data_IF_678430600667
#
_entry.id   IF_678430600667
#
_cell.length_a   1.000
_cell.length_b   1.000
_cell.length_c   1.000
_cell.angle_alpha   90.00
_cell.angle_beta   90.00
_cell.angle_gamma   90.00
#
_symmetry.space_group_name_H-M   'P 1'
#
loop_
_entity.id
_entity.type
_entity.pdbx_description
1 polymer ?
#
# COMPACT_ATOMS: atom_id res chain seq x y z
N UNK A 1 -10.91 7.27 9.32
CA UNK A 1 -9.91 7.85 8.23
C UNK A 1 -10.28 8.50 7.57
N UNK A 2 -9.66 9.84 7.53
CA UNK A 2 -10.01 10.69 6.58
C UNK A 2 -9.29 10.67 5.26
N UNK A 3 -10.01 10.41 4.13
CA UNK A 3 -9.70 10.30 2.57
C UNK A 3 -9.87 11.37 1.85
N UNK A 4 -9.19 11.80 1.24
CA UNK A 4 -9.44 13.16 0.36
C UNK A 4 -9.85 12.39 -1.41
N UNK A 5 -9.73 11.07 -1.55
CA UNK A 5 -10.22 10.52 -2.64
C UNK A 5 -11.24 9.73 -2.29
N UNK A 6 -12.22 9.88 -3.05
CA UNK A 6 -13.74 8.82 -3.21
C UNK A 6 -13.51 7.45 -3.39
N UNK A 7 -12.91 6.84 -1.91
CA UNK A 7 -12.85 5.23 -1.56
C UNK A 7 -13.41 4.86 -0.05
N UNK A 8 -13.60 3.98 -0.44
CA UNK A 8 -14.40 3.67 0.74
C UNK A 8 -13.88 2.89 2.41
N UNK A 9 -14.62 3.30 3.65
CA UNK A 9 -14.58 2.98 4.89
C UNK A 9 -13.71 3.41 5.60
N UNK A 10 -14.36 3.93 6.90
CA UNK A 10 -13.20 2.65 8.25
C UNK A 10 -14.62 2.68 9.45
N UNK A 11 -14.14 2.40 10.76
CA UNK A 11 -14.46 1.12 11.40
C UNK A 11 -15.12 1.83 12.88
N UNK A 12 -16.03 1.70 13.86
CA UNK A 12 -16.65 2.42 15.02
C UNK A 12 -16.33 0.63 16.00
N UNK A 13 -16.03 1.02 17.01
CA UNK A 13 -16.62 -0.22 18.35
C UNK A 13 -17.78 0.39 18.69
N UNK A 14 -18.64 -1.30 19.12
CA UNK A 14 -20.42 -0.85 20.01
C UNK A 14 -19.78 -1.72 21.11
N UNK A 15 -20.32 -1.40 22.31
CA UNK A 15 -19.98 -2.20 23.40
C UNK A 15 -21.83 -2.51 23.99
N UNK A 16 -22.37 -3.60 23.74
CA UNK A 16 -23.82 -4.14 24.12
C UNK A 16 -23.25 -5.17 24.87
N UNK A 17 -24.20 -5.39 26.02
CA UNK A 17 -23.87 -6.28 27.31
C UNK A 17 -22.58 -7.28 27.09
N UNK A 18 -21.75 -6.45 27.30
CA UNK A 18 -20.27 -7.23 27.45
C UNK A 18 -19.52 -7.40 26.01
N UNK A 19 -20.33 -7.75 25.04
CA UNK A 19 -20.18 -8.17 23.97
C UNK A 19 -19.73 -6.52 23.27
N UNK A 20 -17.94 -7.02 22.59
CA UNK A 20 -17.51 -6.00 22.27
C UNK A 20 -17.85 -5.76 20.86
N UNK A 21 -18.59 -5.44 19.77
CA UNK A 21 -19.01 -5.59 18.47
C UNK A 21 -17.80 -4.47 17.62
N UNK A 22 -17.28 -4.32 16.74
CA UNK A 22 -16.55 -3.78 15.87
C UNK A 22 -17.19 -3.48 14.38
N UNK A 23 -17.79 -2.48 14.56
CA UNK A 23 -18.68 -1.87 13.30
C UNK A 23 -18.41 -0.89 12.62
N UNK A 24 -18.09 -0.84 11.11
CA UNK A 24 -17.32 0.27 10.54
C UNK A 24 -18.65 1.34 9.82
N UNK A 25 -18.90 2.31 10.23
CA UNK A 25 -19.75 2.85 9.36
C UNK A 25 -18.97 4.68 8.69
N UNK A 26 -19.72 4.95 7.37
CA UNK A 26 -19.66 6.04 7.18
C UNK A 26 -20.29 7.46 7.02
N UNK A 27 -19.62 8.29 7.45
CA UNK A 27 -20.78 9.04 7.90
C UNK A 27 -21.29 9.77 7.17
N UNK A 28 -20.41 10.30 5.99
CA UNK A 28 -20.68 11.09 4.95
C UNK A 28 -19.72 11.47 3.82
N UNK A 29 -19.81 11.80 2.66
CA UNK A 29 -19.43 12.38 1.80
C UNK A 29 -19.65 13.94 1.65
N UNK A 30 -18.75 15.07 1.53
CA UNK A 30 -19.09 16.40 1.43
C UNK A 30 -18.34 17.44 0.77
N UNK A 31 -19.03 17.91 0.24
CA UNK A 31 -17.89 18.52 -0.89
C UNK A 31 -17.51 19.87 -0.50
N UNK A 32 -15.83 19.79 -0.60
CA UNK A 32 -14.93 20.93 -0.36
C UNK A 32 -14.89 21.96 -1.14
N UNK A 33 -15.07 23.80 -0.01
CA UNK A 33 -14.51 24.65 -0.90
C UNK A 33 -13.75 25.18 -1.34
N UNK A 34 -12.19 24.47 -1.02
CA UNK A 34 -11.26 24.40 -0.88
C UNK A 34 -10.26 23.53 -0.62
N UNK A 35 -8.92 23.56 -1.08
CA UNK A 35 -7.91 22.09 -0.58
C UNK A 35 -6.99 22.35 0.16
N UNK A 36 -7.30 24.08 1.04
CA UNK A 36 -5.94 23.97 1.85
C UNK A 36 -6.09 23.27 3.15
N UNK A 37 -5.22 22.96 3.36
CA UNK A 37 -5.08 22.16 5.20
C UNK A 37 -5.97 22.72 6.01
N UNK A 38 -5.98 23.84 6.12
CA UNK A 38 -6.64 24.57 7.23
C UNK A 38 -8.04 24.73 7.05
N UNK A 39 -8.60 25.04 5.92
CA UNK A 39 -10.06 24.72 5.42
C UNK A 39 -10.75 23.18 5.24
N UNK A 40 -9.90 22.11 5.21
CA UNK A 40 -10.11 20.91 5.33
C UNK A 40 -10.14 20.11 6.76
N UNK A 41 -9.40 20.72 7.84
CA UNK A 41 -9.39 20.42 9.60
C UNK A 41 -10.36 21.17 10.19
N UNK A 42 -10.91 22.38 9.13
CA UNK A 42 -11.76 23.15 10.32
C UNK A 42 -13.44 22.99 9.81
N UNK A 43 -13.56 22.12 8.57
CA UNK A 43 -14.83 21.02 8.01
C UNK A 43 -14.91 19.81 8.49
N UNK A 44 -13.77 19.14 8.77
CA UNK A 44 -13.99 17.59 9.60
C UNK A 44 -14.09 18.10 10.68
N UNK A 45 -13.93 18.98 11.68
CA UNK A 45 -14.08 19.04 12.83
C UNK A 45 -15.61 19.67 12.88
N UNK A 46 -15.89 20.41 12.39
CA UNK A 46 -17.38 20.86 12.12
C UNK A 46 -18.21 20.08 12.28
N UNK A 47 -18.44 18.99 10.68
CA UNK A 47 -18.84 17.58 10.34
C UNK A 47 -19.01 16.93 11.59
N UNK A 48 -17.87 16.51 12.15
CA UNK A 48 -17.98 15.66 13.73
C UNK A 48 -18.88 15.93 14.85
N UNK A 49 -19.09 17.52 14.80
CA UNK A 49 -19.27 17.78 16.07
C UNK A 49 -21.06 17.86 15.53
N UNK A 50 -21.20 18.16 14.53
CA UNK A 50 -22.94 18.10 13.64
C UNK A 50 -23.11 16.75 13.91
N UNK A 51 -22.51 15.65 13.78
CA UNK A 51 -22.99 14.22 14.61
C UNK A 51 -22.73 13.75 15.70
N UNK A 52 -22.28 14.90 16.64
CA UNK A 52 -22.74 14.42 18.18
C UNK A 52 -21.23 14.34 18.49
N UNK A 53 -20.14 13.75 17.59
CA UNK A 53 -19.11 12.88 18.31
C UNK A 53 -17.97 14.26 18.38
N UNK A 54 -17.84 13.75 19.38
CA UNK A 54 -16.55 15.07 20.48
C UNK A 54 -14.96 14.14 19.98
N UNK A 55 -14.61 15.25 19.15
CA UNK A 55 -13.05 14.63 18.72
C UNK A 55 -12.24 14.71 19.75
N UNK A 56 -12.43 14.94 21.29
CA UNK A 56 -11.75 14.59 22.18
C UNK A 56 -11.67 12.79 22.46
N UNK A 57 -12.71 12.67 22.36
CA UNK A 57 -12.65 10.99 22.00
C UNK A 57 -12.09 10.14 21.22
N UNK A 58 -11.80 10.92 20.37
CA UNK A 58 -10.88 10.07 19.01
C UNK A 58 -9.51 9.53 19.38
N UNK A 59 -9.46 8.32 19.49
CA UNK A 59 -8.42 7.46 20.04
C UNK A 59 -7.43 7.54 18.74
N UNK A 60 -7.57 7.26 18.00
CA UNK A 60 -6.93 6.50 16.32
C UNK A 60 -7.37 8.02 15.57
N UNK A 61 -6.16 8.79 14.17
CA UNK A 61 -6.56 8.97 13.19
C UNK A 61 -5.89 8.54 11.91
N UNK A 62 -6.15 8.12 10.77
CA UNK A 62 -5.76 7.72 9.92
C UNK A 62 -5.80 8.58 8.50
N UNK A 63 -4.73 8.78 7.92
CA UNK A 63 -4.74 9.27 6.80
C UNK A 63 -3.85 8.93 5.34
N UNK A 64 -4.39 9.61 4.21
CA UNK A 64 -3.42 8.96 3.11
C UNK A 64 -2.07 9.54 3.30
N UNK A 65 -1.04 9.38 2.26
CA UNK A 65 0.15 10.03 2.25
C UNK A 65 0.33 11.36 1.98
N UNK A 66 -1.16 12.03 1.65
CA UNK A 66 -0.99 13.46 0.85
C UNK A 66 -0.16 14.37 1.47
N UNK A 67 0.71 15.31 1.46
CA UNK A 67 1.18 16.53 2.47
C UNK A 67 0.41 17.42 2.91
N UNK A 68 -0.83 17.40 1.84
CA UNK A 68 -1.88 18.21 2.60
C UNK A 68 -2.71 17.22 3.81
N UNK A 69 -3.07 15.99 3.69
CA UNK A 69 -3.26 15.31 4.75
C UNK A 69 -2.84 15.06 6.26
N UNK A 70 -1.24 13.97 5.84
CA UNK A 70 -0.01 13.28 6.45
C UNK A 70 1.01 14.72 6.59
N UNK A 71 1.30 15.81 6.15
CA UNK A 71 2.16 16.50 5.76
C UNK A 71 2.58 16.62 7.78
N UNK A 72 4.39 16.75 7.84
CA UNK A 72 4.30 16.79 9.17
C UNK A 72 4.28 18.56 9.56
N UNK A 73 4.61 19.39 8.97
CA UNK A 73 4.69 20.66 9.53
C UNK A 73 3.11 21.62 9.39
N UNK A 74 2.21 20.77 9.03
CA UNK A 74 1.00 21.57 8.33
C UNK A 74 -0.15 20.83 7.55
N UNK A 75 0.10 18.98 7.50
CA UNK A 75 -1.32 18.42 7.00
C UNK A 75 -2.18 18.15 8.21
N UNK A 76 -3.60 17.90 7.82
CA UNK A 76 -4.59 17.82 8.56
C UNK A 76 -4.74 16.94 10.12
N UNK A 77 -3.48 16.13 9.59
CA UNK A 77 -3.19 15.37 10.85
C UNK A 77 -2.84 15.71 12.03
N UNK A 78 -1.67 16.58 11.53
CA UNK A 78 -0.75 17.55 12.53
C UNK A 78 -1.58 18.55 12.83
N UNK A 79 -2.42 19.44 12.71
CA UNK A 79 -3.48 20.43 12.90
C UNK A 79 -4.47 19.45 13.77
N UNK A 80 -4.95 18.93 14.00
CA UNK A 80 -6.03 18.02 14.50
C UNK A 80 -5.30 17.40 15.90
N UNK A 81 -4.23 17.06 15.64
CA UNK A 81 -3.24 16.40 16.46
C UNK A 81 -2.73 17.16 17.95
N UNK A 82 -2.71 18.76 17.26
CA UNK A 82 -1.59 19.89 17.88
C UNK A 82 -2.73 20.27 19.23
N UNK A 83 -4.20 20.11 18.19
CA UNK A 83 -5.10 20.83 19.16
C UNK A 83 -6.04 20.17 19.84
N UNK A 84 -5.86 18.77 19.67
CA UNK A 84 -7.02 17.81 20.65
C UNK A 84 -6.07 16.72 21.42
N UNK A 85 -4.85 16.28 20.83
CA UNK A 85 -4.31 15.08 21.23
C UNK A 85 -2.74 14.93 21.66
N UNK A 86 -2.88 16.15 22.49
CA UNK A 86 -1.47 15.99 23.24
C UNK A 86 -0.75 14.72 23.58
N UNK A 87 -1.88 13.37 23.62
CA UNK A 87 -1.45 11.68 24.42
C UNK A 87 -0.69 11.08 23.94
N UNK A 88 -1.22 11.20 22.27
CA UNK A 88 -1.17 9.98 21.36
C UNK A 88 -0.45 9.77 20.30
N UNK A 89 1.19 10.20 20.88
CA UNK A 89 2.63 9.92 20.32
C UNK A 89 2.94 8.65 19.40
N UNK A 90 1.90 8.44 18.93
CA UNK A 90 1.85 6.94 18.20
C UNK A 90 0.75 6.78 17.09
N UNK A 91 1.18 7.55 15.87
CA UNK A 91 0.82 7.41 14.85
C UNK A 91 0.97 6.29 13.89
N UNK A 92 0.17 5.28 13.78
CA UNK A 92 0.77 4.25 12.76
C UNK A 92 0.17 4.71 11.42
N UNK A 93 1.93 4.89 10.51
CA UNK A 93 2.18 5.17 9.65
C UNK A 93 0.86 3.97 8.75
N UNK A 94 0.05 3.98 7.50
CA UNK A 94 -0.22 3.23 6.80
C UNK A 94 0.73 2.86 5.76
N UNK A 95 0.59 1.15 5.51
CA UNK A 95 1.57 1.41 4.54
C UNK A 95 0.85 1.29 3.42
N UNK A 96 1.83 2.23 2.22
CA UNK A 96 1.27 2.62 0.89
C UNK A 96 0.76 1.56 -0.29
N UNK A 97 -0.63 1.44 -0.38
CA UNK A 97 -0.90 0.57 -0.90
C UNK A 97 -1.19 0.63 -2.25
N UNK A 98 -0.60 1.71 -3.04
CA UNK A 98 -0.34 1.47 -4.74
C UNK A 98 0.93 1.03 -4.96
N UNK A 99 2.07 1.52 -3.83
CA UNK A 99 3.33 0.74 -4.74
C UNK A 99 3.81 -0.81 -4.65
N UNK A 100 2.89 -1.51 -3.63
CA UNK A 100 3.47 -3.04 -3.95
C UNK A 100 2.54 -3.47 -4.73
N UNK A 101 1.63 -3.11 -4.93
CA UNK A 101 0.45 -3.57 -5.59
C UNK A 101 0.67 -3.30 -7.73
N UNK A 102 1.15 -1.81 -7.40
CA UNK A 102 1.90 -1.94 -8.87
C UNK A 102 2.90 -2.43 -9.33
N UNK A 103 4.01 -2.35 -8.19
CA UNK A 103 5.21 -3.53 -8.60
C UNK A 103 4.86 -4.83 -8.84
N UNK A 104 3.72 -5.75 -8.33
CA UNK A 104 3.64 -7.00 -8.09
C UNK A 104 3.07 -7.15 -9.62
N UNK A 105 2.14 -5.69 -10.15
CA UNK A 105 0.92 -6.19 -11.67
C UNK A 105 2.03 -5.94 -12.98
N UNK A 106 3.44 -4.76 -12.78
CA UNK A 106 4.48 -4.64 -13.49
C UNK A 106 5.40 -6.40 -13.54
N UNK A 107 5.67 -6.87 -12.41
CA UNK A 107 6.40 -8.05 -12.78
C UNK A 107 5.64 -9.25 -13.08
N UNK A 108 4.44 -9.34 -12.58
CA UNK A 108 3.75 -10.31 -13.12
C UNK A 108 3.21 -10.16 -14.70
N UNK A 109 2.85 -9.16 -15.17
CA UNK A 109 2.93 -8.77 -16.60
C UNK A 109 4.01 -9.09 -18.06
N UNK A 110 5.40 -9.14 -16.97
CA UNK A 110 6.52 -8.88 -17.29
C UNK A 110 6.63 -10.61 -17.75
N UNK A 111 6.34 -11.47 -16.11
CA UNK A 111 6.96 -12.52 -16.53
C UNK A 111 5.46 -13.91 -17.51
N UNK A 112 4.58 -13.22 -17.34
CA UNK A 112 3.20 -14.09 -17.99
C UNK A 112 3.46 -13.50 -19.79
N UNK A 113 4.45 -12.32 -20.14
CA UNK A 113 4.17 -12.14 -20.97
C UNK A 113 5.59 -11.95 -21.69
N UNK A 114 6.15 -12.82 -21.01
CA UNK A 114 7.78 -12.31 -21.39
C UNK A 114 8.36 -13.34 -22.79
N UNK A 115 7.54 -14.13 -23.03
CA UNK A 115 8.32 -14.12 -24.92
C UNK A 115 7.41 -13.06 -25.86
N UNK A 116 6.32 -12.51 -25.57
CA UNK A 116 6.08 -11.45 -26.39
C UNK A 116 6.91 -9.95 -25.75
N UNK A 117 7.19 -10.07 -24.43
CA UNK A 117 8.19 -8.78 -24.39
C UNK A 117 9.41 -8.49 -25.04
N UNK A 118 10.50 -9.92 -25.48
CA UNK A 118 11.53 -10.23 -25.92
C UNK A 118 11.15 -9.87 -27.48
N UNK A 119 10.22 -10.58 -28.00
CA UNK A 119 9.33 -10.21 -29.70
C UNK A 119 9.98 -8.62 -29.74
N UNK A 120 9.03 -8.21 -28.73
CA UNK A 120 8.87 -6.84 -28.96
C UNK A 120 10.25 -5.76 -29.06
N UNK A 121 11.15 -6.25 -28.09
CA UNK A 121 12.47 -5.45 -28.03
C UNK A 121 13.18 -6.08 -29.41
N UNK A 122 13.02 -7.28 -29.50
CA UNK A 122 13.83 -7.75 -31.22
C UNK A 122 13.25 -7.01 -31.94
N UNK A 123 11.78 -6.41 -32.46
CA UNK A 123 11.43 -5.53 -33.36
C UNK A 123 11.85 -4.77 -33.44
N UNK A 124 12.38 -3.97 -31.85
CA UNK A 124 12.85 -2.57 -31.49
C UNK A 124 14.64 -1.98 -31.93
N UNK A 125 15.17 -3.31 -31.86
CA UNK A 125 16.90 -3.78 -32.62
C UNK A 125 16.12 -3.88 -33.92
N UNK A 126 15.65 -4.25 -34.29
CA UNK A 126 15.30 -4.12 -36.44
C UNK A 126 14.69 -3.23 -37.52
N UNK A 127 13.87 -2.52 -36.62
CA UNK A 127 12.82 -1.64 -37.21
C UNK A 127 13.57 -0.37 -37.67
N UNK A 128 12.90 0.34 -38.09
CA UNK A 128 13.57 2.11 -38.70
C UNK A 128 13.16 3.08 -37.52
N UNK A 129 13.22 2.23 -36.07
CA UNK A 129 12.92 3.90 -35.51
C UNK A 129 14.04 4.82 -35.10
N UNK A 130 13.79 5.30 -33.98
CA UNK A 130 15.00 6.47 -34.08
C UNK A 130 16.23 5.80 -33.46
N UNK A 131 17.72 6.35 -33.65
CA UNK A 131 18.95 5.58 -32.59
C UNK A 131 18.92 5.32 -31.49
N UNK A 132 18.54 6.60 -30.88
CA UNK A 132 18.07 6.38 -29.34
C UNK A 132 17.25 5.14 -28.64
N UNK A 133 16.07 5.10 -29.53
CA UNK A 133 15.21 4.13 -28.99
C UNK A 133 15.75 2.21 -29.18
N UNK A 134 16.78 2.42 -31.00
CA UNK A 134 17.29 1.18 -31.07
C UNK A 134 18.30 1.05 -30.58
N UNK A 135 18.90 1.71 -29.96
CA UNK A 135 20.40 1.71 -29.22
C UNK A 135 19.81 0.92 -27.61
N UNK A 136 18.50 1.65 -26.77
CA UNK A 136 18.80 1.12 -25.42
C UNK A 136 17.63 -0.05 -26.10
N UNK A 137 17.30 -0.23 -27.09
CA UNK A 137 16.41 -2.04 -26.76
C UNK A 137 17.57 -2.68 -27.53
N UNK A 138 18.90 -2.54 -28.33
CA UNK A 138 19.95 -3.37 -28.07
C UNK A 138 20.58 -3.31 -27.03
N UNK A 139 21.06 -2.27 -26.14
CA UNK A 139 21.49 -2.64 -25.10
C UNK A 139 20.57 -3.12 -23.77
N UNK A 140 19.09 -3.32 -23.68
CA UNK A 140 18.47 -4.09 -22.87
C UNK A 140 18.65 -5.47 -23.14
N UNK A 141 17.91 -5.89 -24.37
CA UNK A 141 17.81 -7.16 -24.59
C UNK A 141 18.53 -7.93 -24.06
N UNK A 142 20.11 -7.90 -23.85
CA UNK A 142 21.13 -9.01 -23.82
C UNK A 142 20.67 -8.66 -21.83
N UNK A 143 20.45 -8.01 -21.39
CA UNK A 143 20.68 -7.98 -19.73
C UNK A 143 18.97 -8.27 -19.61
N UNK A 144 17.45 -8.40 -20.12
CA UNK A 144 16.36 -9.04 -19.71
C UNK A 144 16.55 -10.54 -19.79
N UNK A 145 17.62 -11.15 -20.81
CA UNK A 145 17.93 -12.45 -20.83
C UNK A 145 19.04 -13.32 -20.12
N UNK A 146 19.60 -12.49 -19.14
CA UNK A 146 20.38 -12.74 -17.87
C UNK A 146 19.74 -13.98 -17.30
N UNK A 147 20.39 -15.13 -16.75
CA UNK A 147 20.01 -15.56 -15.88
C UNK A 147 19.70 -15.38 -14.65
N UNK A 148 20.53 -14.18 -14.57
CA UNK A 148 20.59 -13.44 -13.08
C UNK A 148 18.87 -12.48 -13.07
N UNK A 149 18.53 -12.19 -14.26
CA UNK A 149 17.48 -10.93 -14.32
C UNK A 149 16.30 -12.24 -14.67
N UNK A 150 16.55 -13.31 -14.80
CA UNK A 150 15.20 -14.50 -15.25
C UNK A 150 14.83 -14.75 -13.73
N UNK A 151 16.23 -15.66 -13.08
CA UNK A 151 16.08 -15.82 -11.64
C UNK A 151 15.41 -14.91 -10.52
N UNK A 152 15.83 -13.56 -10.98
CA UNK A 152 15.46 -11.97 -9.84
C UNK A 152 13.76 -11.78 -10.19
N UNK A 153 13.32 -12.35 -11.59
CA UNK A 153 11.98 -11.95 -12.46
C UNK A 153 11.40 -12.89 -11.55
N UNK A 154 11.29 -14.38 -10.98
CA UNK A 154 11.03 -15.26 -10.76
C UNK A 154 10.59 -15.08 -9.22
N UNK A 155 11.96 -15.17 -8.49
CA UNK A 155 11.94 -14.92 -7.13
C UNK A 155 11.02 -13.69 -6.77
N UNK A 156 11.08 -12.72 -7.34
CA UNK A 156 10.04 -11.50 -6.97
C UNK A 156 8.68 -11.10 -7.14
N UNK A 157 8.23 -12.05 -8.65
CA UNK A 157 7.08 -12.50 -8.87
C UNK A 157 6.18 -13.39 -7.60
N UNK A 158 7.29 -14.41 -7.17
CA UNK A 158 6.30 -15.32 -5.94
C UNK A 158 6.34 -13.69 -4.81
N UNK A 159 7.71 -13.05 -4.59
CA UNK A 159 7.27 -12.29 -2.95
C UNK A 159 6.66 -11.50 -2.95
N UNK A 160 6.42 -10.52 -4.70
CA UNK A 160 5.58 -9.35 -3.78
C UNK A 160 3.99 -9.99 -4.20
N UNK A 161 3.87 -11.43 -4.94
CA UNK A 161 2.35 -12.02 -5.24
C UNK A 161 1.40 -12.09 -3.43
N UNK A 162 2.44 -12.62 -2.57
CA UNK A 162 2.08 -12.80 -1.20
C UNK A 162 1.80 -11.88 -0.50
N UNK A 163 2.95 -10.69 -0.90
CA UNK A 163 2.93 -9.54 -0.22
C UNK A 163 1.12 -8.86 -0.76
N UNK A 164 1.51 -8.70 -1.85
CA UNK A 164 -0.01 -8.09 -2.72
C UNK A 164 -1.27 -9.04 -1.96
N UNK A 165 -1.38 -10.21 -1.80
CA UNK A 165 -2.54 -11.03 -1.40
C UNK A 165 -2.58 -10.98 -0.28
N UNK A 166 -1.88 -10.64 0.97
CA UNK A 166 -1.94 -10.13 2.45
C UNK A 166 -2.04 -8.64 2.35
N UNK A 167 -1.53 -7.83 1.19
CA UNK A 167 -2.10 -6.62 1.43
C UNK A 167 -3.83 -6.28 1.29
N UNK A 168 -4.18 -6.82 -0.37
CA UNK A 168 -5.61 -6.97 -0.74
C UNK A 168 -6.77 -7.70 1.17
N UNK A 169 -6.02 -8.91 1.28
CA UNK A 169 -7.04 -9.33 2.22
C UNK A 169 -7.00 -8.33 3.76
N UNK A 170 -6.04 -7.58 4.03
CA UNK A 170 -6.14 -6.87 5.18
C UNK A 170 -7.06 -5.34 5.04
N UNK A 171 -7.26 -5.23 3.55
CA UNK A 171 -8.07 -4.20 3.22
C UNK A 171 -9.67 -4.94 2.59
N UNK A 172 -9.79 -5.85 2.77
CA UNK A 172 -10.94 -6.41 2.86
C UNK A 172 -12.10 -6.07 3.74
N UNK A 173 -13.53 -5.97 3.61
CA UNK A 173 -14.39 -5.87 4.84
C UNK A 173 -14.49 -6.87 5.95
N UNK A 174 -14.73 -6.92 7.19
CA UNK A 174 -15.18 -7.87 7.58
C UNK A 174 -14.02 -8.86 8.26
N UNK A 175 -12.93 -8.92 7.99
CA UNK A 175 -11.76 -10.09 9.01
C UNK A 175 -11.56 -9.33 10.20
N UNK A 176 -12.05 -10.18 11.23
CA UNK A 176 -11.50 -10.38 12.85
C UNK A 176 -10.19 -9.67 13.07
N UNK A 177 -9.78 -9.08 13.95
CA UNK A 177 -8.13 -8.87 14.25
C UNK A 177 -7.17 -10.15 14.64
N UNK A 178 -8.30 -11.24 15.31
CA UNK A 178 -7.44 -12.95 14.87
C UNK A 178 -7.03 -13.24 13.93
N UNK A 179 -8.02 -13.13 12.10
CA UNK A 179 -7.88 -13.45 11.13
C UNK A 179 -6.74 -12.13 10.52
N UNK A 180 -6.70 -10.99 10.98
CA UNK A 180 -6.00 -10.15 10.40
C UNK A 180 -4.71 -10.43 11.39
N UNK A 181 -4.26 -11.13 11.98
CA UNK A 181 -2.77 -11.35 13.05
C UNK A 181 -2.62 -12.69 12.61
N UNK A 182 -3.39 -13.64 12.38
CA UNK A 182 -2.97 -15.24 11.69
C UNK A 182 -2.47 -14.76 9.90
N UNK A 183 -3.03 -13.57 9.33
CA UNK A 183 -2.55 -13.39 8.15
C UNK A 183 -1.36 -13.07 7.62
N UNK A 184 -0.92 -11.73 8.77
CA UNK A 184 0.39 -11.17 9.25
C UNK A 184 1.38 -12.04 9.38
N UNK A 185 0.95 -13.35 10.19
CA UNK A 185 2.14 -14.01 10.89
C UNK A 185 2.41 -15.44 9.83
N UNK A 186 1.43 -16.06 8.56
CA UNK A 186 1.22 -16.09 7.77
C UNK A 186 2.45 -15.54 6.83
N UNK A 187 2.22 -14.46 6.53
CA UNK A 187 3.25 -13.81 5.42
C UNK A 187 4.67 -13.75 6.06
N UNK A 188 4.62 -13.57 7.44
CA UNK A 188 6.38 -13.42 7.85
C UNK A 188 6.82 -15.14 7.84
N UNK A 189 6.71 -15.79 8.12
CA UNK A 189 6.77 -17.05 8.05
C UNK A 189 6.94 -17.09 6.74
N UNK A 190 6.51 -17.88 5.27
CA UNK A 190 6.64 -17.58 4.21
C UNK A 190 7.68 -16.57 3.76
N UNK A 191 8.35 -15.62 3.98
CA UNK A 191 9.62 -14.56 4.03
C UNK A 191 10.54 -15.28 4.67
N UNK A 192 10.16 -15.21 5.81
CA UNK A 192 11.25 -16.50 6.13
C UNK A 192 12.30 -17.69 5.96
N UNK A 193 10.56 -18.26 5.55
CA UNK A 193 11.39 -19.45 4.44
C UNK A 193 11.95 -19.49 3.06
N UNK A 194 11.02 -18.64 2.76
CA UNK A 194 12.38 -18.05 1.07
C UNK A 194 13.40 -17.34 1.78
N UNK A 195 13.61 -16.78 2.60
CA UNK A 195 14.75 -15.93 2.93
C UNK A 195 15.69 -17.30 3.63
N UNK A 196 15.52 -18.44 3.90
CA UNK A 196 16.46 -19.17 4.29
C UNK A 196 16.60 -20.64 3.18
N UNK A 197 15.83 -20.61 2.18
CA UNK A 197 15.76 -21.64 1.24
C UNK A 197 16.56 -20.61 0.12
N UNK A 198 16.88 -19.51 0.18
CA UNK A 198 17.96 -18.74 -0.43
C UNK A 198 19.43 -19.02 -0.39
N UNK A 199 19.16 -18.68 1.43
CA UNK A 199 20.61 -18.65 1.97
C UNK A 199 20.93 -19.95 2.21
N UNK A 200 20.52 -21.19 2.14
CA UNK A 200 20.36 -22.79 1.86
C UNK A 200 21.19 -23.27 0.61
N UNK A 201 20.58 -22.54 -0.26
CA UNK A 201 21.00 -22.68 -1.52
C UNK A 201 21.92 -22.06 -1.65
N UNK A 202 22.97 -21.06 -1.32
CA UNK A 202 24.09 -20.20 -1.31
C UNK A 202 25.42 -21.01 -0.69
N UNK A 203 24.36 -21.37 0.87
CA UNK A 203 25.66 -22.52 1.66
C UNK A 203 25.99 -24.06 0.83
N UNK A 204 25.20 -24.81 1.04
CA UNK A 204 25.15 -25.91 0.44
C UNK A 204 25.51 -25.86 -1.48
N UNK A 205 26.25 -24.88 -2.11
CA UNK A 205 26.96 -24.79 -3.34
C UNK A 205 28.56 -24.73 -2.50
N UNK A 206 29.21 -25.73 -2.42
CA UNK A 206 30.41 -25.95 -2.92
C UNK A 206 30.82 -25.59 -4.12
N UNK A 207 31.83 -24.82 -3.98
CA UNK A 207 32.40 -24.22 -5.53
C UNK A 207 33.37 -25.67 -5.88
#
# INVERSE_FOLDING_TARGET
MFDSTPDISHVDIKIENKKVEIKETSLRFFPLKGKKTLDLSTEILKHLESYGLDIMMCRSQGYDNAATMAGIHGGVQKIISDKYNKHTNISVKRLSTTRWSAHYNAVKLLQENFEKFIEAIEALCNTNENLDTRGAAESLLPVVCQYTFLCFLYFWHNILEEVNNTQIYLQTKGPSLDKVIIKIEALSLFLNEERQNVVDKALNKTF
#
